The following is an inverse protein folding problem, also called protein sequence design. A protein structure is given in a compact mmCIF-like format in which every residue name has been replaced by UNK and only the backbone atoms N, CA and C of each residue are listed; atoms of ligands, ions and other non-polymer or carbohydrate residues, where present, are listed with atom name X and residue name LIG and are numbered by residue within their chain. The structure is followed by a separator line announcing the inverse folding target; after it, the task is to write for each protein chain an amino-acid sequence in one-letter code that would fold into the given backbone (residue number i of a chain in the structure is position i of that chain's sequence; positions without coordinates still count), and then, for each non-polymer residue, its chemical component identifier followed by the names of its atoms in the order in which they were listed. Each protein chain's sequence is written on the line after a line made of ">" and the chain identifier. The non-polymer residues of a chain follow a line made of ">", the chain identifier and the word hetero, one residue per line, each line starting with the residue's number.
data_IF_658289858056
#
_entry.id   IF_658289858056
#
_cell.length_a   1.000
_cell.length_b   1.000
_cell.length_c   1.000
_cell.angle_alpha   90.00
_cell.angle_beta   90.00
_cell.angle_gamma   90.00
#
_symmetry.space_group_name_H-M   'P 1'
#
loop_
_entity.id
_entity.type
_entity.pdbx_description
1 polymer ?
#
# COMPACT_ATOMS: atom_id res chain seq x y z
N UNK A 1 -22.88 3.97 -8.78
CA UNK A 1 -21.78 4.75 -9.22
C UNK A 1 -21.32 5.29 -7.87
N UNK A 2 -20.72 5.45 -6.71
CA UNK A 2 -20.34 5.82 -6.14
C UNK A 2 -20.26 7.57 -5.63
N UNK A 3 -21.16 8.43 -5.69
CA UNK A 3 -20.37 9.68 -5.48
C UNK A 3 -19.15 9.65 -4.57
N UNK A 4 -18.37 10.38 -5.40
CA UNK A 4 -17.14 11.02 -4.42
C UNK A 4 -17.32 11.85 -3.47
N UNK A 5 -16.72 12.28 -2.26
CA UNK A 5 -17.06 12.79 -0.97
C UNK A 5 -15.98 13.84 -1.50
N UNK A 6 -16.56 15.10 -0.82
CA UNK A 6 -15.55 16.23 -0.54
C UNK A 6 -14.38 16.16 -0.77
N UNK A 7 -13.87 15.64 0.15
CA UNK A 7 -12.38 15.53 0.82
C UNK A 7 -11.45 14.79 -0.17
N UNK A 8 -12.14 13.73 -0.44
CA UNK A 8 -11.96 12.66 -2.18
C UNK A 8 -11.36 13.81 -3.39
N UNK A 9 -12.46 14.96 -3.79
CA UNK A 9 -12.51 15.73 -4.77
C UNK A 9 -11.27 16.97 -4.40
N UNK A 10 -11.45 17.07 -3.51
CA UNK A 10 -10.30 18.27 -3.38
C UNK A 10 -8.75 17.31 -3.34
N UNK A 11 -8.70 16.25 -3.03
CA UNK A 11 -7.64 15.58 -3.25
C UNK A 11 -6.90 15.06 -5.04
N UNK A 12 -8.19 14.98 -5.69
CA UNK A 12 -8.42 15.15 -6.95
C UNK A 12 -7.58 16.32 -7.53
N UNK A 13 -8.52 17.23 -7.26
CA UNK A 13 -7.95 18.68 -7.83
C UNK A 13 -6.65 18.85 -7.88
N UNK A 14 -6.01 18.48 -6.32
CA UNK A 14 -4.77 18.83 -5.57
C UNK A 14 -3.76 18.11 -6.81
N UNK A 15 -3.99 16.90 -6.80
CA UNK A 15 -3.15 16.06 -8.05
C UNK A 15 -3.47 16.67 -9.36
N UNK A 16 -4.46 17.06 -9.78
CA UNK A 16 -4.79 17.31 -11.12
C UNK A 16 -3.76 18.64 -11.52
N UNK A 17 -3.78 19.68 -10.68
CA UNK A 17 -3.06 20.73 -10.43
C UNK A 17 -1.85 20.81 -10.09
N UNK A 18 -1.13 19.92 -9.01
CA UNK A 18 0.09 19.86 -8.58
C UNK A 18 0.31 21.14 -8.33
N UNK A 19 -0.30 21.94 -7.79
CA UNK A 19 -0.04 23.47 -7.07
C UNK A 19 -1.04 23.60 -5.88
N UNK A 20 -0.27 24.44 -4.90
CA UNK A 20 -1.05 25.03 -3.88
C UNK A 20 -2.21 25.97 -4.13
N UNK A 21 -3.49 25.14 -3.92
CA UNK A 21 -5.03 26.05 -4.36
C UNK A 21 -5.43 26.82 -2.80
N UNK A 22 -5.59 27.75 -2.65
CA UNK A 22 -6.99 28.33 -1.54
C UNK A 22 -8.00 27.86 -1.94
N UNK A 23 -9.40 28.19 -0.37
CA UNK A 23 -10.35 27.67 -0.66
C UNK A 23 -11.26 27.93 -1.73
N UNK A 24 -10.96 29.18 -1.75
CA UNK A 24 -11.97 29.68 -2.62
C UNK A 24 -11.68 29.15 -4.25
N UNK A 25 -10.26 28.45 -4.59
CA UNK A 25 -9.91 28.41 -6.06
C UNK A 25 -10.55 26.95 -5.78
N UNK A 26 -10.72 26.37 -4.84
CA UNK A 26 -11.17 24.61 -4.83
C UNK A 26 -12.67 24.90 -4.76
N UNK A 27 -13.28 25.90 -3.96
CA UNK A 27 -14.85 25.80 -3.90
C UNK A 27 -15.09 26.11 -5.23
N UNK A 28 -14.41 26.99 -6.27
CA UNK A 28 -14.68 27.32 -7.69
C UNK A 28 -14.59 26.29 -8.36
N UNK A 29 -13.21 25.84 -8.45
CA UNK A 29 -13.22 24.44 -9.31
C UNK A 29 -14.15 23.25 -8.97
N UNK A 30 -14.54 22.79 -7.62
CA UNK A 30 -15.28 21.86 -7.78
C UNK A 30 -17.01 22.64 -7.78
N UNK A 31 -17.11 23.04 -8.17
CA UNK A 31 -18.54 23.85 -7.74
C UNK A 31 -19.06 23.73 -6.21
N UNK A 32 -18.37 23.92 -4.97
CA UNK A 32 -18.72 23.69 -3.91
C UNK A 32 -19.24 24.93 -3.30
N UNK A 33 -20.64 25.05 -2.64
CA UNK A 33 -21.06 26.09 -1.89
C UNK A 33 -21.56 25.27 -0.71
N UNK A 34 -21.52 26.03 0.38
CA UNK A 34 -20.93 27.09 0.63
C UNK A 34 -19.33 26.83 0.65
N UNK A 35 -18.35 27.47 0.54
CA UNK A 35 -16.66 27.68 1.08
C UNK A 35 -16.71 26.80 2.57
N UNK A 36 -17.70 26.97 3.05
CA UNK A 36 -17.43 26.60 4.70
C UNK A 36 -16.93 24.89 4.89
N UNK A 37 -17.62 24.40 3.54
CA UNK A 37 -17.63 22.58 2.96
C UNK A 37 -16.45 22.61 3.11
N UNK A 38 -15.39 23.78 2.13
CA UNK A 38 -14.18 23.00 2.01
C UNK A 38 -12.92 23.59 2.88
N UNK A 39 -13.55 24.11 3.73
CA UNK A 39 -12.62 24.70 4.95
C UNK A 39 -12.91 23.64 5.82
N UNK A 40 -13.57 22.90 6.13
CA UNK A 40 -13.64 22.10 6.80
C UNK A 40 -13.40 20.61 6.79
N UNK A 41 -13.36 20.26 4.84
CA UNK A 41 -13.04 18.83 4.63
C UNK A 41 -11.47 19.02 4.74
N UNK A 42 -10.90 20.50 4.45
CA UNK A 42 -9.53 20.55 4.26
C UNK A 42 -8.50 20.64 5.41
N UNK A 43 -9.49 21.05 6.75
CA UNK A 43 -9.06 20.74 7.94
C UNK A 43 -9.07 19.54 8.45
N UNK A 44 -9.88 18.42 8.25
CA UNK A 44 -9.88 16.97 8.46
C UNK A 44 -9.23 16.04 7.92
N UNK A 45 -8.96 16.89 6.78
CA UNK A 45 -7.27 16.18 5.30
C UNK A 45 -5.76 16.86 6.30
N UNK A 46 -6.15 18.03 6.91
CA UNK A 46 -4.97 18.61 7.59
C UNK A 46 -4.62 17.46 8.88
N UNK A 47 -5.40 17.27 9.70
CA UNK A 47 -5.86 16.60 10.57
C UNK A 47 -5.32 14.98 10.76
N UNK A 48 -5.87 14.28 9.46
CA UNK A 48 -5.27 12.92 8.71
C UNK A 48 -4.10 13.19 8.22
N UNK A 49 -3.27 14.48 8.17
CA UNK A 49 -1.56 14.73 7.66
C UNK A 49 -1.88 14.04 5.98
N UNK A 50 -2.84 14.51 5.35
CA UNK A 50 -3.02 14.02 3.90
C UNK A 50 -2.78 15.45 3.22
N UNK A 51 -2.99 16.86 3.66
CA UNK A 51 -2.39 18.06 3.14
C UNK A 51 -2.05 19.25 4.62
N UNK A 52 -1.19 19.79 4.33
CA UNK A 52 -0.55 21.18 4.86
C UNK A 52 -1.27 22.10 4.46
N UNK A 53 -1.67 23.13 5.71
CA UNK A 53 -2.00 24.23 5.37
C UNK A 53 -1.02 25.30 5.73
N UNK A 54 -0.99 26.58 4.63
CA UNK A 54 0.10 27.67 4.99
C UNK A 54 -0.38 28.74 4.25
N UNK A 55 0.31 29.39 4.84
CA UNK A 55 -0.27 31.00 3.93
C UNK A 55 0.81 31.24 2.86
N UNK A 56 -0.02 31.53 1.87
CA UNK A 56 0.99 31.73 0.43
C UNK A 56 1.11 33.30 -0.13
N UNK A 57 1.67 33.57 -1.27
CA UNK A 57 2.06 34.22 -1.95
C UNK A 57 1.39 35.51 -1.54
N UNK A 58 0.02 35.50 -2.01
CA UNK A 58 -0.96 36.60 -1.23
C UNK A 58 -1.82 36.97 -0.41
N UNK A 59 -1.24 36.04 0.84
CA UNK A 59 -1.49 36.70 2.44
C UNK A 59 -2.91 35.77 2.25
N UNK A 60 -3.28 34.33 1.68
CA UNK A 60 -4.24 33.27 1.60
C UNK A 60 -3.97 32.47 2.12
N UNK A 61 -4.55 31.54 2.87
CA UNK A 61 -4.38 30.38 3.15
C UNK A 61 -4.38 29.29 2.27
N UNK A 62 -3.68 28.39 1.56
CA UNK A 62 -3.60 27.49 0.68
C UNK A 62 -3.39 26.01 1.71
N UNK A 63 -3.75 25.09 0.31
CA UNK A 63 -3.63 24.00 0.86
C UNK A 63 -2.80 23.17 -0.14
N UNK A 64 -1.50 22.54 0.31
CA UNK A 64 -1.23 21.80 -0.57
C UNK A 64 -0.84 20.18 -0.18
N UNK A 65 -1.37 19.14 -0.86
CA UNK A 65 -1.06 17.56 -0.41
C UNK A 65 0.53 17.58 0.01
N UNK A 66 0.17 16.94 1.44
CA UNK A 66 1.27 16.03 2.24
C UNK A 66 1.60 14.62 1.53
N UNK A 67 2.86 14.67 0.45
CA UNK A 67 3.08 13.59 -0.15
C UNK A 67 2.54 13.42 -1.39
N UNK A 68 2.98 13.22 -2.39
CA UNK A 68 4.67 13.56 -2.63
C UNK A 68 5.09 14.77 -3.61
N UNK A 69 6.33 15.44 -2.67
CA UNK A 69 6.82 16.39 -3.70
C UNK A 69 7.55 14.91 -4.22
N UNK A 70 7.29 14.64 -5.09
CA UNK A 70 8.12 13.91 -6.36
C UNK A 70 9.44 14.57 -6.56
N UNK A 71 10.79 14.12 -6.45
CA UNK A 71 11.85 14.03 -7.69
C UNK A 71 10.74 14.33 -9.33
N UNK A 72 10.89 15.74 -8.96
CA UNK A 72 10.74 15.92 -10.56
C UNK A 72 11.57 14.96 -11.35
N UNK A 73 10.76 14.08 -12.02
CA UNK A 73 11.44 13.03 -12.74
C UNK A 73 12.03 12.03 -11.90
N UNK A 74 10.82 11.11 -11.13
CA UNK A 74 11.36 9.30 -11.21
C UNK A 74 10.83 8.46 -12.43
N UNK A 75 11.51 8.68 -13.48
CA UNK A 75 11.13 7.72 -13.83
C UNK A 75 12.08 6.22 -13.54
N UNK A 76 11.40 5.64 -12.74
CA UNK A 76 11.02 4.65 -12.74
C UNK A 76 11.20 3.16 -13.22
N UNK A 77 11.91 3.42 -14.14
CA UNK A 77 11.81 1.93 -14.79
C UNK A 77 12.08 0.28 -14.06
N UNK A 78 10.76 0.33 -14.29
CA UNK A 78 10.08 -1.24 -14.16
C UNK A 78 10.72 -2.49 -15.06
N UNK A 79 10.63 -3.14 -14.45
CA UNK A 79 11.57 -4.93 -14.55
C UNK A 79 10.38 -5.81 -14.45
N UNK A 80 9.43 -6.63 -15.09
CA UNK A 80 9.13 -7.73 -14.37
C UNK A 80 10.03 -8.97 -14.34
N UNK A 81 10.33 -9.09 -13.52
CA UNK A 81 11.25 -10.05 -13.00
C UNK A 81 10.28 -11.89 -13.72
N UNK A 82 12.11 -12.60 -14.34
CA UNK A 82 11.26 -14.41 -14.33
C UNK A 82 11.66 -14.94 -12.76
N UNK A 83 10.87 -15.91 -12.74
CA UNK A 83 10.87 -16.62 -11.62
C UNK A 83 12.53 -17.25 -11.73
N UNK A 84 12.62 -16.89 -9.80
CA UNK A 84 13.88 -17.13 -9.28
C UNK A 84 13.91 -19.00 -9.00
N UNK A 85 15.02 -19.23 -8.87
CA UNK A 85 15.62 -20.76 -8.62
C UNK A 85 15.16 -21.52 -7.36
N UNK A 86 15.42 -22.61 -7.30
CA UNK A 86 15.09 -23.85 -6.00
C UNK A 86 15.89 -23.70 -5.06
N UNK A 87 15.47 -23.39 -3.54
CA UNK A 87 16.37 -23.49 -2.61
C UNK A 87 15.49 -23.81 -1.61
N UNK A 88 16.11 -23.79 -0.11
CA UNK A 88 15.78 -24.28 1.23
C UNK A 88 14.51 -23.32 1.60
N UNK A 89 14.23 -22.27 0.92
CA UNK A 89 13.42 -21.80 0.46
C UNK A 89 11.99 -21.45 -0.71
N UNK A 90 12.11 -22.71 -0.98
CA UNK A 90 11.45 -23.23 -2.11
C UNK A 90 9.62 -23.63 -1.58
N UNK A 91 9.64 -23.83 -0.91
CA UNK A 91 8.13 -24.47 -0.60
C UNK A 91 7.00 -23.01 -0.07
N UNK A 92 8.26 -22.25 0.52
CA UNK A 92 7.58 -20.86 1.33
C UNK A 92 7.23 -20.14 -0.29
N UNK A 93 8.25 -19.98 -0.89
CA UNK A 93 8.25 -18.95 -2.41
C UNK A 93 7.34 -19.68 -3.48
N UNK A 94 6.91 -21.10 -3.69
CA UNK A 94 5.95 -21.62 -4.39
C UNK A 94 4.71 -21.13 -3.94
N UNK A 95 4.29 -21.21 -2.41
CA UNK A 95 3.51 -20.94 -1.92
C UNK A 95 2.76 -19.31 -1.84
N UNK A 96 3.99 -18.50 -1.72
CA UNK A 96 4.16 -17.11 -2.41
C UNK A 96 3.11 -16.92 -4.06
N UNK A 97 3.80 -17.86 -4.51
CA UNK A 97 3.04 -17.41 -5.65
C UNK A 97 1.93 -18.01 -6.39
N UNK A 98 1.37 -19.11 -5.38
CA UNK A 98 0.07 -19.44 -5.11
C UNK A 98 -0.99 -18.59 -4.49
N UNK A 99 -0.54 -17.69 -3.61
CA UNK A 99 -1.16 -17.21 -3.14
C UNK A 99 -1.35 -15.82 -3.50
N UNK A 100 -0.59 -15.43 -4.73
CA UNK A 100 -0.78 -14.21 -5.57
C UNK A 100 -1.59 -14.76 -6.60
N UNK A 101 -1.42 -16.08 -7.40
CA UNK A 101 -2.54 -15.98 -8.23
C UNK A 101 -3.89 -16.40 -7.24
N UNK A 102 -4.08 -16.47 -6.58
CA UNK A 102 -5.30 -16.85 -5.45
C UNK A 102 -5.70 -15.43 -5.28
N UNK A 103 -5.10 -14.34 -5.09
CA UNK A 103 -5.48 -12.77 -4.44
C UNK A 103 -5.86 -12.46 -6.17
N UNK A 104 -5.10 -12.63 -7.23
CA UNK A 104 -5.40 -12.42 -8.06
C UNK A 104 -6.38 -12.76 -9.04
N UNK A 105 -7.10 -13.82 -8.78
CA UNK A 105 -8.11 -14.36 -9.42
C UNK A 105 -9.26 -13.73 -8.71
N UNK A 106 -9.59 -13.60 -7.45
CA UNK A 106 -10.33 -12.85 -6.35
C UNK A 106 -10.31 -11.36 -6.88
N UNK A 107 -9.33 -10.56 -7.59
CA UNK A 107 -9.18 -9.67 -7.57
C UNK A 107 -9.00 -8.97 -9.12
N UNK A 108 -9.45 -10.12 -10.12
CA UNK A 108 -9.57 -9.91 -11.54
C UNK A 108 -8.35 -8.92 -11.80
N UNK A 109 -6.96 -9.70 -11.18
CA UNK A 109 -5.84 -8.92 -11.36
C UNK A 109 -5.01 -10.20 -11.72
N UNK A 110 -3.94 -9.94 -12.67
CA UNK A 110 -2.78 -10.29 -13.33
C UNK A 110 -1.60 -9.80 -12.18
N UNK A 111 -1.23 -10.72 -10.95
CA UNK A 111 0.02 -10.33 -10.28
C UNK A 111 1.23 -11.06 -10.39
N UNK A 112 2.37 -10.19 -10.58
CA UNK A 112 3.55 -10.69 -11.01
C UNK A 112 4.59 -9.99 -9.82
N UNK A 113 5.54 -10.74 -9.34
CA UNK A 113 7.04 -9.94 -9.14
C UNK A 113 7.41 -8.81 -9.81
N UNK A 114 7.70 -7.82 -9.11
CA UNK A 114 8.08 -6.72 -10.16
C UNK A 114 9.18 -5.82 -8.86
N UNK A 115 10.00 -5.72 -9.81
CA UNK A 115 11.26 -4.72 -8.98
C UNK A 115 10.78 -2.93 -9.83
N UNK A 116 11.60 -2.29 -8.77
CA UNK A 116 11.44 -0.66 -9.39
C UNK A 116 12.70 -0.25 -8.89
N UNK A 117 13.12 0.57 -9.53
CA UNK A 117 14.45 1.40 -9.55
C UNK A 117 14.34 2.59 -9.04
N UNK A 118 15.04 3.44 -8.19
CA UNK A 118 15.27 4.06 -7.29
C UNK A 118 16.08 5.21 -7.82
N UNK A 119 15.34 6.62 -7.52
CA UNK A 119 16.54 7.78 -8.47
C UNK A 119 18.11 7.25 -7.69
N UNK A 120 18.41 7.17 -6.44
CA UNK A 120 19.58 6.84 -5.98
C UNK A 120 20.51 5.38 -6.87
N UNK A 121 19.53 4.61 -7.76
CA UNK A 121 20.26 3.09 -8.40
C UNK A 121 19.88 2.61 -7.39
N UNK A 122 19.21 3.06 -6.34
CA UNK A 122 18.58 1.35 -5.01
C UNK A 122 17.58 0.76 -6.15
N UNK A 123 17.03 -0.66 -5.36
CA UNK A 123 16.14 -1.28 -6.08
C UNK A 123 14.87 -1.66 -5.09
N UNK A 124 14.18 -1.95 -5.46
CA UNK A 124 12.82 -2.65 -4.32
C UNK A 124 12.13 -3.62 -5.11
N UNK A 125 11.91 -4.70 -4.52
CA UNK A 125 11.57 -5.83 -4.94
C UNK A 125 10.16 -5.69 -4.24
N UNK A 126 8.90 -5.93 -4.57
CA UNK A 126 7.65 -6.27 -4.06
C UNK A 126 6.99 -7.81 -5.04
N UNK A 127 6.67 -8.74 -3.89
CA UNK A 127 6.13 -9.93 -4.53
C UNK A 127 5.06 -9.86 -5.78
N UNK A 128 4.48 -9.19 -5.63
CA UNK A 128 2.95 -8.98 -6.97
C UNK A 128 2.97 -7.55 -6.84
N UNK A 129 2.86 -6.95 -8.41
CA UNK A 129 1.98 -5.82 -8.62
C UNK A 129 1.20 -6.51 -9.99
N UNK A 130 0.52 -5.92 -9.83
CA UNK A 130 -0.28 -5.75 -11.20
C UNK A 130 -0.13 -5.14 -12.87
N UNK A 131 0.12 -4.94 -13.41
CA UNK A 131 0.21 -4.28 -15.00
C UNK A 131 0.46 -2.72 -14.76
N UNK A 132 -0.75 -2.22 -14.12
CA UNK A 132 -0.84 -0.87 -14.35
C UNK A 132 -0.57 -0.13 -12.75
N UNK A 133 0.38 -1.27 -12.10
CA UNK A 133 0.82 -1.10 -11.00
C UNK A 133 -0.05 0.16 -9.77
N UNK A 134 -1.67 -0.46 -9.85
CA UNK A 134 -2.55 -0.01 -9.35
C UNK A 134 -2.64 -0.93 -7.68
N UNK A 135 -1.90 -1.64 -7.47
CA UNK A 135 -1.88 -2.88 -6.57
C UNK A 135 -0.93 -3.57 -6.45
N UNK A 136 0.03 -3.10 -5.47
CA UNK A 136 1.23 -3.78 -4.74
C UNK A 136 0.98 -4.88 -3.38
N UNK A 137 1.58 -6.05 -3.32
CA UNK A 137 1.36 -6.61 -2.97
C UNK A 137 2.60 -7.63 -2.25
N UNK A 138 2.62 -7.76 -0.71
CA UNK A 138 3.42 -8.58 -0.40
C UNK A 138 2.94 -10.18 0.66
N UNK A 139 3.48 -11.10 0.10
CA UNK A 139 2.55 -12.33 0.36
C UNK A 139 3.52 -13.14 1.52
N UNK A 140 2.76 -13.75 2.73
CA UNK A 140 3.57 -14.32 3.64
C UNK A 140 3.01 -15.72 3.80
N UNK A 141 3.42 -16.61 3.45
CA UNK A 141 3.12 -18.00 3.74
C UNK A 141 3.47 -18.89 5.10
N UNK A 142 3.08 -17.98 5.78
CA UNK A 142 2.73 -18.51 7.43
C UNK A 142 1.95 -18.80 7.69
N UNK A 143 1.64 -20.42 8.49
CA UNK A 143 0.64 -21.07 9.46
C UNK A 143 0.73 -20.84 11.15
N UNK A 144 0.16 -20.72 11.39
CA UNK A 144 -0.67 -20.50 12.98
C UNK A 144 0.11 -18.96 13.36
N UNK A 145 0.18 -18.65 14.99
CA UNK A 145 0.45 -17.25 15.47
C UNK A 145 1.94 -16.94 15.08
N UNK A 146 2.27 -15.72 14.32
CA UNK A 146 3.35 -15.03 14.46
C UNK A 146 3.99 -14.80 15.53
N UNK A 147 5.75 -14.91 15.95
CA UNK A 147 6.47 -14.40 16.62
C UNK A 147 6.79 -13.22 16.60
N UNK A 148 7.71 -12.73 17.84
CA UNK A 148 8.01 -11.28 17.57
C UNK A 148 8.68 -11.16 16.31
N UNK A 149 10.02 -11.60 16.20
CA UNK A 149 10.57 -11.33 15.06
C UNK A 149 10.09 -11.63 13.41
N UNK A 150 8.64 -12.47 13.39
CA UNK A 150 7.62 -12.75 12.25
C UNK A 150 7.16 -11.26 12.41
N UNK A 151 6.48 -10.87 13.19
CA UNK A 151 5.97 -8.98 13.60
C UNK A 151 6.68 -8.34 12.77
N UNK A 152 8.21 -8.56 13.20
CA UNK A 152 8.85 -7.45 12.88
C UNK A 152 9.36 -7.26 10.62
N UNK A 153 9.03 -8.48 10.68
CA UNK A 153 9.21 -9.00 9.10
C UNK A 153 8.38 -8.37 8.40
N UNK A 154 6.57 -8.99 8.67
CA UNK A 154 5.50 -8.16 8.34
C UNK A 154 5.40 -7.03 8.13
N UNK A 155 5.97 -6.02 9.26
CA UNK A 155 5.55 -4.62 9.40
C UNK A 155 7.08 -4.03 8.69
N UNK A 156 7.96 -4.61 8.12
CA UNK A 156 9.20 -4.29 7.65
C UNK A 156 8.85 -4.29 5.59
N UNK A 157 7.72 -5.40 5.35
CA UNK A 157 7.07 -5.55 4.40
C UNK A 157 6.44 -4.86 4.03
N UNK A 158 5.52 -4.00 5.12
CA UNK A 158 4.73 -3.20 4.87
C UNK A 158 5.37 -1.19 4.55
N UNK A 159 6.56 -1.64 5.30
CA UNK A 159 7.41 -0.22 5.05
C UNK A 159 7.95 -0.31 3.63
N UNK A 160 7.79 -1.49 3.01
CA UNK A 160 8.63 -1.69 1.86
C UNK A 160 7.27 -1.15 0.69
N UNK A 161 6.44 -1.90 1.13
CA UNK A 161 4.92 -0.99 -0.30
C UNK A 161 4.91 0.14 0.65
N UNK A 162 4.76 0.68 1.36
CA UNK A 162 4.67 2.58 1.45
C UNK A 162 5.90 3.45 1.10
N UNK A 163 7.00 3.00 1.00
CA UNK A 163 8.17 3.05 0.13
C UNK A 163 7.92 3.43 -1.18
N UNK A 164 8.07 2.27 -2.10
CA UNK A 164 7.35 2.05 -3.31
C UNK A 164 6.16 3.02 -3.45
N UNK A 165 5.08 2.95 -3.18
CA UNK A 165 4.05 3.65 -2.63
C UNK A 165 4.37 4.96 -3.38
N UNK A 166 5.16 5.54 -2.69
CA UNK A 166 5.86 6.72 -2.10
C UNK A 166 6.03 7.41 -3.62
N UNK A 167 7.05 6.52 -3.97
CA UNK A 167 7.45 6.63 -5.55
C UNK A 167 7.09 6.98 -6.62
N UNK A 168 5.68 6.67 -6.53
CA UNK A 168 4.70 6.16 -7.80
C UNK A 168 4.01 7.89 -8.02
N UNK A 169 3.65 8.08 -9.03
CA UNK A 169 2.89 9.15 -9.16
C UNK A 169 1.27 9.28 -8.72
N UNK A 170 1.01 8.11 -8.85
CA UNK A 170 -0.20 7.90 -8.05
C UNK A 170 -0.18 6.59 -7.15
N UNK A 171 -0.35 6.65 -6.12
CA UNK A 171 -0.75 5.82 -5.17
C UNK A 171 -0.79 4.95 -5.08
N UNK A 172 -0.79 3.27 -5.17
CA UNK A 172 -1.47 2.09 -5.23
C UNK A 172 -2.10 1.54 -4.23
N UNK A 173 -3.24 0.70 -3.99
CA UNK A 173 -4.06 0.18 -2.83
C UNK A 173 -2.57 -0.72 -2.83
N UNK A 174 -2.40 -0.92 -1.36
CA UNK A 174 -1.69 -1.63 -0.23
C UNK A 174 -1.98 -3.09 0.02
N UNK A 175 -1.20 -4.22 0.00
CA UNK A 175 -1.85 -5.52 0.22
C UNK A 175 -0.78 -6.47 0.55
N UNK A 176 -0.83 -6.69 2.23
CA UNK A 176 -0.35 -7.85 2.75
C UNK A 176 -0.96 -9.20 2.79
N UNK A 177 -1.02 -10.15 2.09
CA UNK A 177 -1.43 -11.27 1.30
C UNK A 177 -0.84 -12.57 2.64
N UNK A 178 -1.78 -13.41 2.78
CA UNK A 178 -1.69 -14.57 4.34
C UNK A 178 -1.94 -15.26 3.97
N UNK A 179 -1.57 -16.05 4.50
CA UNK A 179 -1.99 -17.66 3.94
C UNK A 179 -2.60 -18.60 5.21
N UNK A 180 -2.98 -17.65 6.36
CA UNK A 180 -3.31 -17.97 7.74
C UNK A 180 -4.08 -16.95 8.60
N UNK A 181 -5.36 -17.12 9.19
CA UNK A 181 -6.51 -16.39 10.19
C UNK A 181 -5.58 -16.27 11.55
N UNK A 182 -5.00 -17.17 11.75
CA UNK A 182 -4.23 -17.22 13.27
C UNK A 182 -2.88 -16.04 13.05
N UNK A 183 -2.41 -16.06 11.87
CA UNK A 183 -1.28 -15.24 11.48
C UNK A 183 -2.04 -14.32 11.40
N UNK A 184 -2.85 -13.84 10.29
CA UNK A 184 -3.34 -12.11 10.64
C UNK A 184 -3.90 -11.64 11.54
N UNK A 185 -4.50 -12.42 12.27
CA UNK A 185 -5.01 -11.91 13.91
C UNK A 185 -4.34 -10.28 14.28
N UNK A 186 -3.16 -11.08 14.54
CA UNK A 186 -2.15 -10.26 15.15
C UNK A 186 -2.56 -8.53 14.29
N UNK A 187 -2.49 -8.54 13.11
CA UNK A 187 -2.58 -7.27 12.38
C UNK A 187 -3.97 -7.01 11.55
N UNK A 188 -5.09 -7.74 12.21
CA UNK A 188 -6.48 -7.52 11.84
C UNK A 188 -7.48 -6.52 13.06
N UNK A 189 -7.44 -7.87 13.75
CA UNK A 189 -8.49 -7.86 14.96
C UNK A 189 -7.95 -6.83 16.40
N UNK A 190 -6.49 -6.93 16.33
CA UNK A 190 -6.39 -6.40 17.65
C UNK A 190 -6.29 -4.64 17.74
N UNK A 191 -6.33 -4.37 19.40
CA UNK A 191 -6.14 -2.76 19.49
C UNK A 191 -4.09 -3.01 19.68
N UNK A 192 -3.68 -3.40 18.66
CA UNK A 192 -2.06 -3.40 18.41
C UNK A 192 -1.85 -2.44 17.55
N UNK A 193 -0.89 -1.92 18.25
CA UNK A 193 -0.07 -0.48 17.09
C UNK A 193 -0.13 -0.65 16.15
N UNK A 194 0.38 -2.13 15.18
CA UNK A 194 0.41 -2.85 13.88
C UNK A 194 -0.86 -3.15 13.35
N UNK A 195 -1.58 -3.38 13.97
CA UNK A 195 -2.87 -3.26 12.98
C UNK A 195 -3.42 -1.74 12.72
N UNK A 196 -3.36 -0.97 13.93
CA UNK A 196 -3.58 0.73 14.11
C UNK A 196 -2.51 1.26 12.98
N UNK A 197 -1.60 1.30 12.74
CA UNK A 197 -0.82 1.50 11.64
C UNK A 197 -0.87 0.92 10.08
N UNK A 198 -1.22 -0.38 9.85
CA UNK A 198 -1.75 -0.66 9.05
C UNK A 198 -2.78 0.29 8.17
N UNK A 199 -3.93 -0.09 9.81
CA UNK A 199 -5.43 0.95 9.03
C UNK A 199 -5.04 2.15 8.49
N UNK A 200 -3.99 2.68 9.45
CA UNK A 200 -4.01 4.48 9.30
C UNK A 200 -3.24 4.40 8.28
N UNK A 201 -2.32 3.60 7.01
CA UNK A 201 -1.52 4.17 5.73
C UNK A 201 -2.52 3.05 4.64
N UNK A 202 -3.66 2.94 5.16
CA UNK A 202 -4.72 1.93 4.23
C UNK A 202 -3.74 0.72 3.73
N UNK A 203 -3.14 0.24 4.21
CA UNK A 203 -2.66 -1.49 4.29
C UNK A 203 -3.55 -2.37 4.25
N UNK A 204 -4.12 -2.95 3.22
CA UNK A 204 -4.97 -3.96 3.71
C UNK A 204 -4.42 -5.61 4.36
N UNK A 205 -5.00 -5.89 5.15
CA UNK A 205 -4.54 -7.69 5.10
C UNK A 205 -5.44 -8.26 4.63
N UNK A 206 -5.15 -8.81 3.78
CA UNK A 206 -6.26 -10.00 2.89
C UNK A 206 -5.58 -11.48 3.15
N UNK A 207 -6.46 -12.39 3.36
CA UNK A 207 -5.94 -13.85 3.74
C UNK A 207 -6.74 -14.70 2.56
N UNK A 208 -5.88 -15.78 1.89
CA UNK A 208 -5.86 -16.39 1.07
C UNK A 208 -5.95 -18.00 1.50
N UNK A 209 -6.62 -19.43 1.24
CA UNK A 209 -6.82 -20.21 1.71
C UNK A 209 -5.72 -21.03 0.34
N UNK A 210 -4.46 -21.84 1.40
CA UNK A 210 -4.06 -22.35 0.70
C UNK A 210 -4.79 -24.19 0.49
N UNK A 211 -3.87 -24.55 -0.62
CA UNK A 211 -4.69 -25.99 -1.01
C UNK A 211 -3.70 -26.88 0.07
N UNK A 212 -4.70 -27.61 0.72
CA UNK A 212 -4.33 -28.52 1.55
C UNK A 212 -2.71 -29.12 1.88
N UNK A 213 -2.24 -29.52 0.79
CA UNK A 213 -1.25 -30.08 0.46
C UNK A 213 0.45 -29.17 0.79
N UNK A 214 -0.15 -28.02 -0.22
CA UNK A 214 0.89 -26.70 -0.12
C UNK A 214 1.31 -26.34 1.12
N UNK A 215 -0.19 -26.46 2.47
CA UNK A 215 -0.23 -25.68 3.53
C UNK A 215 0.49 -26.56 4.83
N UNK A 216 0.67 -28.39 4.16
CA UNK A 216 1.62 -29.11 5.03
C UNK A 216 3.00 -29.31 4.85
N UNK A 217 3.11 -29.12 3.31
CA UNK A 217 4.84 -28.56 3.13
C UNK A 217 4.71 -27.69 3.63
N UNK A 218 4.48 -26.58 3.45
CA UNK A 218 4.86 -25.43 4.79
C UNK A 218 4.57 -26.01 6.32
N UNK A 219 3.92 -26.38 7.07
CA UNK A 219 4.01 -26.77 8.47
C UNK A 219 5.10 -27.83 8.45
N UNK A 220 5.34 -28.73 7.34
CA UNK A 220 6.75 -29.53 8.19
C UNK A 220 7.77 -28.59 7.59
N UNK A 221 8.09 -27.38 6.60
CA UNK A 221 9.48 -27.11 6.17
C UNK A 221 9.04 -26.07 7.68
N UNK A 222 8.17 -25.45 8.58
CA UNK A 222 8.54 -24.38 9.30
C UNK A 222 9.13 -25.03 10.39
N UNK A 223 7.99 -26.55 11.28
CA UNK A 223 8.94 -27.15 12.10
C UNK A 223 10.69 -27.56 12.21
N UNK A 224 11.01 -28.16 10.70
CA UNK A 224 12.51 -27.86 10.82
C UNK A 224 13.44 -26.93 10.78
N UNK A 225 12.60 -25.62 10.57
CA UNK A 225 13.23 -24.61 10.88
C UNK A 225 13.21 -24.06 12.76
N UNK A 226 12.48 -24.61 13.16
CA UNK A 226 12.16 -24.76 14.66
C UNK A 226 13.11 -25.60 15.62
N UNK A 227 13.88 -26.67 14.78
CA UNK A 227 15.04 -27.69 14.93
C UNK A 227 16.44 -27.03 15.48
#
# INVERSE_FOLDING_TARGET
>A
MAHLTIAERIIQELLRTRLPLDDDELARRLDVQPRQTINQACRRLEQSRRLRRYIGTHGKIVNELLGGTLPVAAMVEQEVLPEPPAGDSAAQRRAEGVMLGLLGERLGKTLRPRRFALPDGARVEVDGADDGVTLLVEAWAHQGPPKSAQKHKILADAMRLLFVASTLPVPPRLVLCLSDEEAARHFTIARSWAATALRTFDIHVEVVELPAELRNDILSAQQRQYR
#
